data_IF_887377895794
#
_entry.id   IF_887377895794
#
_cell.length_a   1.000
_cell.length_b   1.000
_cell.length_c   1.000
_cell.angle_alpha   90.00
_cell.angle_beta   90.00
_cell.angle_gamma   90.00
#
_symmetry.space_group_name_H-M   'P 1'
#
loop_
_entity.id
_entity.type
_entity.pdbx_description
1 polymer ?
#
# COMPACT_ATOMS: atom_id res chain seq x y z
N UNK A 1 -8.51 -8.00 13.88
CA UNK A 1 -8.63 -7.09 12.72
C UNK A 1 -9.22 -8.50 11.89
N UNK A 2 -8.62 -9.39 11.70
CA UNK A 2 -9.23 -10.54 10.41
C UNK A 2 -10.34 -10.85 10.57
N UNK A 3 -11.09 -11.46 12.22
CA UNK A 3 -12.22 -11.82 12.31
C UNK A 3 -13.43 -10.32 12.09
N UNK A 4 -12.74 -9.19 12.41
CA UNK A 4 -13.75 -8.23 12.23
C UNK A 4 -14.24 -7.66 10.68
N UNK A 5 -13.18 -7.84 9.79
CA UNK A 5 -13.19 -8.10 8.26
C UNK A 5 -14.31 -9.47 8.12
N UNK A 6 -14.21 -10.16 8.69
CA UNK A 6 -15.14 -11.74 8.35
C UNK A 6 -15.91 -11.36 8.74
N UNK A 7 -16.48 -11.11 9.84
CA UNK A 7 -17.80 -10.54 10.22
C UNK A 7 -18.24 -9.82 9.43
N UNK A 8 -17.88 -8.56 9.09
CA UNK A 8 -18.41 -7.69 8.07
C UNK A 8 -18.75 -8.59 6.79
N UNK A 9 -18.09 -8.93 6.08
CA UNK A 9 -18.12 -9.57 5.01
C UNK A 9 -19.41 -11.10 4.78
N UNK A 10 -19.25 -11.47 6.59
CA UNK A 10 -20.49 -12.33 6.53
C UNK A 10 -21.83 -11.47 6.70
N UNK A 11 -22.15 -10.39 7.22
CA UNK A 11 -22.88 -9.39 7.24
C UNK A 11 -23.61 -9.42 5.80
N UNK A 12 -23.05 -9.29 4.45
CA UNK A 12 -23.54 -9.25 3.52
C UNK A 12 -22.69 -8.14 2.80
N UNK A 13 -21.06 -7.21 2.89
CA UNK A 13 -20.45 -6.63 2.54
C UNK A 13 -19.58 -7.19 1.93
N UNK A 14 -19.50 -6.85 0.37
CA UNK A 14 -18.07 -7.24 0.03
C UNK A 14 -16.99 -6.31 0.08
N UNK A 15 -16.18 -7.92 0.55
CA UNK A 15 -14.26 -7.54 0.89
C UNK A 15 -14.14 -6.08 -0.38
N UNK A 16 -14.24 -6.23 -2.02
CA UNK A 16 -13.70 -5.02 -2.48
C UNK A 16 -14.85 -3.93 -2.16
N UNK A 17 -15.68 -3.70 -1.29
CA UNK A 17 -16.44 -2.30 -0.77
C UNK A 17 -15.26 -1.44 0.59
N UNK A 18 -15.14 -2.66 1.12
CA UNK A 18 -14.21 -2.60 2.47
C UNK A 18 -12.83 -1.81 1.61
N UNK A 19 -12.55 -2.49 0.70
CA UNK A 19 -11.10 -2.13 0.05
C UNK A 19 -11.35 -0.64 -0.55
N UNK A 20 -12.37 -0.49 -1.57
CA UNK A 20 -12.81 1.02 -2.19
C UNK A 20 -12.99 2.15 -1.02
N UNK A 21 -13.15 1.53 0.05
CA UNK A 21 -13.07 2.81 1.44
C UNK A 21 -11.72 2.73 1.77
N UNK A 22 -10.85 1.88 1.94
CA UNK A 22 -9.48 1.78 2.32
C UNK A 22 -8.81 2.38 1.59
N UNK A 23 -8.86 2.29 0.11
CA UNK A 23 -8.75 2.89 -1.21
C UNK A 23 -9.10 4.68 -1.11
N UNK A 24 -9.65 4.68 -0.79
CA UNK A 24 -10.14 6.52 -0.73
C UNK A 24 -9.75 6.88 0.46
N UNK A 25 -9.47 6.42 1.34
CA UNK A 25 -8.90 7.18 2.55
C UNK A 25 -7.22 7.45 2.36
N UNK A 26 -6.73 5.90 2.05
CA UNK A 26 -5.38 6.41 1.59
C UNK A 26 -4.62 7.29 0.25
N UNK A 27 -5.65 7.85 -0.67
CA UNK A 27 -5.76 8.42 -1.48
C UNK A 27 -5.40 9.78 -0.96
N UNK A 28 -6.98 10.55 0.04
CA UNK A 28 -6.73 11.40 0.64
C UNK A 28 -5.16 11.91 1.46
N UNK A 29 -4.75 10.78 1.96
CA UNK A 29 -3.50 10.75 2.71
C UNK A 29 -2.56 11.20 1.73
N UNK A 30 -2.48 10.39 0.50
CA UNK A 30 -1.21 10.69 -0.39
C UNK A 30 -1.59 12.11 -1.15
N UNK A 31 -2.53 12.56 -1.06
CA UNK A 31 -3.17 13.93 -1.90
C UNK A 31 -2.76 15.12 -1.05
N UNK A 32 -2.81 15.37 0.47
CA UNK A 32 -2.00 15.95 1.08
C UNK A 32 -0.52 15.86 1.57
N UNK A 33 0.29 14.34 1.52
CA UNK A 33 1.38 14.81 1.20
C UNK A 33 1.94 15.41 0.23
N UNK A 34 1.58 15.05 -1.34
CA UNK A 34 1.77 15.86 -2.87
C UNK A 34 1.57 17.46 -2.37
N UNK A 35 0.60 18.26 -1.46
CA UNK A 35 0.03 19.44 -1.22
C UNK A 35 -0.33 19.65 -2.29
N UNK A 36 -0.87 18.72 -3.29
CA UNK A 36 -2.27 19.08 -4.29
C UNK A 36 -2.69 17.81 -5.11
N UNK A 37 -3.22 18.06 -5.79
CA UNK A 37 -3.92 17.14 -6.89
C UNK A 37 -3.19 17.12 -8.81
N UNK A 38 -3.34 18.22 -8.64
CA UNK A 38 -3.46 18.27 -10.38
C UNK A 38 -1.90 18.62 -10.88
N UNK A 39 -1.41 17.71 -11.73
CA UNK A 39 -0.09 17.47 -12.38
C UNK A 39 0.68 16.91 -11.27
N UNK A 40 0.61 16.30 -10.39
CA UNK A 40 0.99 15.60 -9.43
C UNK A 40 1.50 14.10 -9.75
N UNK A 41 2.55 13.68 -9.39
CA UNK A 41 2.50 11.99 -9.72
C UNK A 41 2.26 11.26 -8.23
N UNK A 42 2.25 10.12 -8.23
CA UNK A 42 2.20 8.96 -7.79
C UNK A 42 2.59 7.80 -7.76
N UNK A 43 3.44 6.97 -7.35
CA UNK A 43 3.69 5.68 -7.16
C UNK A 43 3.17 4.73 -5.68
N UNK A 44 2.68 3.75 -6.65
CA UNK A 44 1.68 2.95 -5.48
C UNK A 44 2.55 1.82 -6.16
N UNK A 45 2.98 1.47 -5.01
CA UNK A 45 3.88 0.25 -4.79
C UNK A 45 3.43 -1.01 -4.08
N UNK A 46 2.61 -2.50 -5.42
CA UNK A 46 1.75 -2.91 -4.82
C UNK A 46 2.44 -4.32 -4.50
N UNK A 47 1.61 -5.06 -3.34
CA UNK A 47 2.22 -6.56 -2.80
C UNK A 47 1.33 -7.36 -3.68
N UNK A 48 0.89 -8.81 -3.65
CA UNK A 48 0.45 -9.62 -4.31
C UNK A 48 -1.27 -9.97 -3.30
N UNK A 49 -1.50 -9.58 -1.60
CA UNK A 49 -2.20 -9.59 -0.98
C UNK A 49 -3.01 -8.19 -1.15
N UNK A 50 -4.09 -8.62 0.08
CA UNK A 50 -5.22 -7.53 -0.04
C UNK A 50 -4.75 -6.34 0.35
N UNK A 51 -3.20 -6.24 1.12
CA UNK A 51 -2.54 -4.59 1.15
C UNK A 51 -2.29 -3.87 -0.38
N UNK A 52 -1.64 -4.64 -1.00
CA UNK A 52 -1.84 -4.73 -2.84
C UNK A 52 -3.14 -4.26 -3.35
N UNK A 53 -4.07 -4.88 -2.77
CA UNK A 53 -5.80 -4.67 -3.43
C UNK A 53 -5.89 -2.65 -3.11
N UNK A 54 -5.62 -2.93 -1.58
CA UNK A 54 -5.85 -1.56 -1.28
C UNK A 54 -5.01 -0.24 -1.89
N UNK A 55 -4.34 -1.00 -2.29
CA UNK A 55 -2.87 -0.15 -3.34
C UNK A 55 -3.68 0.57 -4.53
N UNK A 56 -4.26 -0.80 -5.06
CA UNK A 56 -4.98 -0.41 -6.52
C UNK A 56 -6.27 0.22 -6.48
N UNK A 57 -6.61 0.18 -5.23
CA UNK A 57 -7.77 1.21 -4.81
C UNK A 57 -7.77 2.88 -4.69
N UNK A 58 -6.27 2.57 -3.72
CA UNK A 58 -5.94 4.25 -3.79
C UNK A 58 -5.51 4.56 -5.23
N UNK A 59 -4.90 4.14 -5.81
CA UNK A 59 -3.99 4.27 -7.31
C UNK A 59 -4.78 4.79 -8.16
N UNK A 60 -6.82 4.34 -7.85
CA UNK A 60 -7.71 4.64 -9.19
C UNK A 60 -8.24 5.88 -8.40
N UNK A 61 -8.69 6.22 -6.99
CA UNK A 61 -8.67 7.34 -6.77
C UNK A 61 -8.29 8.25 -6.82
N UNK A 62 -7.28 8.11 -6.52
CA UNK A 62 -5.74 8.78 -6.93
C UNK A 62 -5.57 9.40 -8.40
N UNK A 63 -6.19 8.59 -9.33
CA UNK A 63 -6.11 8.93 -11.31
C UNK A 63 -7.31 9.66 -11.33
N UNK A 64 -8.60 9.65 -10.17
CA UNK A 64 -9.68 10.26 -10.24
C UNK A 64 -9.45 11.68 -10.23
N UNK A 65 -8.54 11.89 -9.27
CA UNK A 65 -8.33 13.18 -8.74
C UNK A 65 -7.04 14.36 -9.40
N UNK A 66 -7.33 13.71 -10.37
CA UNK A 66 -5.65 14.49 -11.74
C UNK A 66 -4.69 13.59 -11.40
N UNK A 67 -4.21 13.10 -10.69
CA UNK A 67 -2.95 12.35 -10.34
C UNK A 67 -2.59 11.47 -11.13
N UNK A 68 -1.53 11.87 -11.97
CA UNK A 68 -0.78 10.50 -12.89
C UNK A 68 -0.05 9.49 -12.13
N UNK A 69 -0.80 8.41 -11.96
CA UNK A 69 -0.14 6.90 -11.21
C UNK A 69 0.62 6.19 -11.87
N UNK A 70 1.56 5.40 -11.07
CA UNK A 70 1.73 3.85 -11.77
C UNK A 70 1.59 3.11 -10.53
N UNK A 71 1.17 1.76 -11.06
CA UNK A 71 1.12 0.94 -9.84
C UNK A 71 2.75 -0.21 -10.24
N UNK A 72 3.29 0.03 -9.11
CA UNK A 72 4.76 -1.36 -9.50
C UNK A 72 3.95 -2.62 -8.41
N UNK A 73 4.53 -3.48 -8.98
CA UNK A 73 3.75 -4.29 -8.63
C UNK A 73 4.90 -5.46 -8.04
N UNK A 74 5.15 -5.88 -7.16
CA UNK A 74 6.48 -6.81 -6.19
C UNK A 74 5.81 -8.18 -5.84
N UNK A 75 6.23 -9.00 -7.22
CA UNK A 75 5.86 -10.44 -7.19
C UNK A 75 5.21 -10.74 -8.67
N UNK A 76 4.79 -11.99 -8.72
CA UNK A 76 3.95 -12.11 -10.17
C UNK A 76 2.27 -11.37 -10.30
N UNK A 77 2.27 -10.81 -11.31
CA UNK A 77 0.73 -10.75 -11.25
C UNK A 77 -0.24 -11.78 -11.16
N UNK A 78 0.30 -12.84 -12.15
CA UNK A 78 -0.79 -13.76 -11.65
C UNK A 78 -0.94 -14.27 -10.31
N UNK A 79 -0.21 -14.03 -9.28
CA UNK A 79 -0.03 -14.24 -7.99
C UNK A 79 -1.40 -13.80 -7.41
N UNK A 80 -1.86 -12.76 -8.09
CA UNK A 80 -2.73 -11.75 -7.10
C UNK A 80 -4.37 -11.85 -7.83
N UNK A 81 -5.10 -12.53 -6.52
CA UNK A 81 -6.53 -13.33 -6.85
C UNK A 81 -7.52 -12.34 -5.79
N UNK A 82 -8.90 -12.89 -5.85
CA UNK A 82 -10.05 -12.36 -4.94
C UNK A 82 -10.03 -10.63 -5.33
N UNK A 83 -10.74 -10.00 -3.97
CA UNK A 83 -10.94 -8.83 -4.69
C UNK A 83 -9.14 -8.07 -5.10
N UNK A 84 -8.21 -8.05 -4.27
CA UNK A 84 -7.04 -7.50 -5.21
C UNK A 84 -7.18 -8.07 -6.37
N UNK A 85 -7.50 -8.82 -7.35
CA UNK A 85 -7.57 -9.28 -8.30
C UNK A 85 -8.32 -8.02 -8.98
N UNK A 86 -9.86 -7.83 -8.74
CA UNK A 86 -11.25 -6.87 -9.33
C UNK A 86 -10.37 -5.90 -9.16
N UNK A 87 -9.65 -5.24 -7.72
CA UNK A 87 -9.20 -3.80 -7.72
C UNK A 87 -7.85 -3.45 -8.88
N UNK A 88 -7.37 -4.74 -9.11
CA UNK A 88 -6.35 -4.43 -10.46
C UNK A 88 -7.12 -4.18 -11.49
N UNK A 89 -7.74 -5.26 -11.80
CA UNK A 89 -8.30 -4.98 -13.30
C UNK A 89 -8.99 -3.44 -13.77
N UNK A 90 -9.52 -2.80 -12.61
CA UNK A 90 -10.22 -1.74 -12.10
C UNK A 90 -9.12 -0.55 -11.86
N UNK A 91 -7.83 -0.69 -11.73
CA UNK A 91 -7.15 0.45 -11.68
C UNK A 91 -6.09 0.17 -13.01
N UNK A 92 -6.00 -0.43 -14.18
CA UNK A 92 -5.50 -0.80 -15.27
C UNK A 92 -5.93 -0.07 -16.32
N UNK A 93 -7.57 0.47 -15.94
CA UNK A 93 -7.90 1.49 -16.71
C UNK A 93 -7.57 2.52 -17.18
N UNK A 94 -7.14 3.12 -15.64
CA UNK A 94 -6.93 4.39 -15.16
C UNK A 94 -5.13 5.12 -14.94
N UNK A 95 -4.90 3.78 -14.51
CA UNK A 95 -3.02 3.77 -14.17
C UNK A 95 -2.42 2.77 -15.54
N UNK A 96 -0.79 3.12 -15.30
CA UNK A 96 0.02 2.47 -15.50
C UNK A 96 0.47 1.35 -14.50
N UNK A 97 0.17 -0.01 -15.03
CA UNK A 97 0.72 -1.00 -14.59
C UNK A 97 2.11 -1.52 -14.91
N UNK A 98 2.92 -1.93 -13.66
CA UNK A 98 4.40 -2.17 -14.54
C UNK A 98 5.07 -3.22 -13.17
N UNK A 99 5.49 -4.26 -13.70
CA UNK A 99 6.11 -5.59 -12.74
C UNK A 99 7.54 -4.47 -11.85
N UNK A 100 7.67 -4.86 -10.86
CA UNK A 100 8.72 -4.29 -10.13
C UNK A 100 9.97 -4.66 -10.88
N UNK A 101 10.47 -5.70 -11.20
CA UNK A 101 12.02 -6.17 -11.91
C UNK A 101 12.26 -4.77 -13.23
N UNK A 102 11.33 -4.10 -14.10
CA UNK A 102 11.66 -3.97 -14.94
C UNK A 102 11.64 -2.64 -14.68
N UNK A 103 11.34 -1.54 -13.94
CA UNK A 103 10.86 0.14 -13.53
C UNK A 103 11.46 0.32 -12.67
N UNK A 104 11.49 0.00 -11.38
CA UNK A 104 11.94 0.84 -9.79
C UNK A 104 10.68 1.76 -9.50
N UNK A 105 11.30 2.89 -8.96
CA UNK A 105 9.59 4.11 -8.75
C UNK A 105 9.57 4.81 -9.85
N UNK A 106 10.84 5.32 -10.43
CA UNK A 106 10.60 6.26 -11.67
C UNK A 106 10.66 7.77 -10.50
N UNK A 107 10.50 8.74 -11.59
CA UNK A 107 10.14 10.56 -10.69
C UNK A 107 8.67 10.15 -10.20
N UNK A 108 8.53 10.72 -8.78
CA UNK A 108 7.28 10.88 -8.29
C UNK A 108 7.06 11.77 -6.92
N UNK A 109 5.50 12.10 -6.93
CA UNK A 109 6.10 13.60 -5.61
C UNK A 109 5.05 12.75 -4.58
N UNK A 110 4.67 11.73 -4.57
CA UNK A 110 4.22 10.55 -3.13
C UNK A 110 4.69 9.36 -3.61
N UNK A 111 4.53 8.44 -2.67
CA UNK A 111 5.23 7.02 -2.83
C UNK A 111 4.08 6.51 -2.01
N UNK A 112 2.92 5.47 -2.40
CA UNK A 112 2.12 4.71 -1.33
C UNK A 112 2.96 3.70 -1.66
N UNK A 113 3.02 3.18 0.08
CA UNK A 113 3.43 1.27 0.43
C UNK A 113 2.49 0.55 0.48
N UNK A 114 1.72 -0.39 -0.04
CA UNK A 114 0.87 -1.13 -0.24
C UNK A 114 1.68 -2.70 -0.61
N UNK A 115 2.79 -2.52 -0.28
CA UNK A 115 3.28 -4.21 -0.36
C UNK A 115 3.18 -4.91 0.61
N UNK A 116 3.04 -4.90 1.92
CA UNK A 116 2.77 -5.79 2.76
C UNK A 116 1.80 -5.08 3.91
N UNK A 117 0.64 -5.63 4.91
CA UNK A 117 -0.18 -5.17 5.33
C UNK A 117 -0.08 -5.76 7.10
N UNK A 118 -0.68 -6.10 7.93
CA UNK A 118 -0.54 -6.72 9.17
C UNK A 118 -0.69 -8.03 9.35
N UNK A 119 -0.54 -8.87 7.92
CA UNK A 119 -0.61 -10.03 7.82
C UNK A 119 1.33 -10.55 8.04
N UNK A 120 2.12 -9.17 8.18
CA UNK A 120 3.30 -9.82 7.51
C UNK A 120 4.21 -9.89 8.46
N UNK A 121 5.11 -10.74 8.38
CA UNK A 121 5.72 -11.76 9.84
C UNK A 121 7.39 -11.92 9.31
N UNK A 122 8.42 -11.91 10.14
CA UNK A 122 9.57 -11.81 9.62
C UNK A 122 10.39 -10.91 8.99
N UNK A 123 11.38 -11.23 7.79
CA UNK A 123 12.00 -10.20 7.13
C UNK A 123 11.74 -10.56 5.59
N UNK A 124 11.94 -8.85 5.55
CA UNK A 124 11.93 -8.62 4.08
C UNK A 124 12.78 -9.16 2.94
N UNK A 125 12.85 -9.96 2.13
CA UNK A 125 14.01 -10.32 1.18
C UNK A 125 13.47 -10.52 -0.74
N UNK A 126 14.41 -10.32 -1.33
CA UNK A 126 14.32 -10.22 -2.82
C UNK A 126 13.99 -8.99 -3.38
N UNK A 127 13.04 -9.14 -3.81
CA UNK A 127 12.10 -8.01 -4.82
C UNK A 127 11.39 -7.08 -3.84
N UNK A 128 11.19 -7.78 -2.52
CA UNK A 128 10.50 -6.80 -1.27
C UNK A 128 11.44 -5.88 -0.98
N UNK A 129 12.97 -6.46 -0.38
CA UNK A 129 13.66 -5.83 0.19
C UNK A 129 13.85 -5.07 -0.60
N UNK A 130 14.63 -4.82 -1.91
CA UNK A 130 14.94 -4.07 -2.83
C UNK A 130 13.23 -2.58 -2.92
N UNK A 131 12.10 -3.32 -3.12
CA UNK A 131 11.15 -2.27 -2.83
C UNK A 131 11.71 -1.24 -1.84
N UNK A 132 11.21 -1.58 -0.90
CA UNK A 132 11.34 -1.35 0.83
C UNK A 132 12.32 -0.13 0.44
N UNK A 133 13.46 -0.68 0.52
CA UNK A 133 15.01 0.25 0.11
C UNK A 133 14.46 1.63 -0.54
N UNK A 134 14.25 0.87 -2.23
CA UNK A 134 13.73 1.91 -2.57
C UNK A 134 13.08 3.31 -2.57
N UNK A 135 11.75 2.65 -1.57
CA UNK A 135 10.78 3.92 -0.90
C UNK A 135 11.89 4.40 -0.02
N UNK A 136 12.45 4.09 0.83
CA UNK A 136 12.98 4.81 1.72
C UNK A 136 14.29 5.67 0.95
N UNK A 137 14.76 5.54 0.12
CA UNK A 137 15.83 6.59 -0.92
C UNK A 137 15.26 7.29 -2.14
N UNK A 138 13.72 6.95 -1.91
CA UNK A 138 13.16 7.72 -3.30
C UNK A 138 13.15 9.30 -3.12
N UNK A 139 13.06 9.74 -1.65
CA UNK A 139 12.69 11.05 -1.45
C UNK A 139 11.74 11.84 -1.59
N UNK A 140 10.87 11.74 -1.64
CA UNK A 140 9.57 11.81 -2.49
C UNK A 140 8.67 10.96 -0.64
N UNK A 141 7.68 12.08 0.12
CA UNK A 141 6.84 11.21 1.19
C UNK A 141 6.50 10.06 0.55
N UNK A 142 6.31 9.27 1.80
CA UNK A 142 6.07 7.81 1.67
C UNK A 142 4.52 7.74 2.80
N UNK A 143 3.47 7.26 2.02
CA UNK A 143 2.40 6.60 2.83
C UNK A 143 2.10 5.63 2.98
N UNK A 144 2.22 4.79 4.08
CA UNK A 144 1.59 3.48 4.27
C UNK A 144 0.35 2.86 4.28
N UNK A 145 0.06 1.61 3.90
CA UNK A 145 -1.39 1.30 3.65
C UNK A 145 -1.31 0.28 5.12
N UNK A 146 -2.19 0.40 6.00
CA UNK A 146 -2.16 -0.94 7.23
C UNK A 146 -1.09 -0.56 8.11
N UNK A 147 -0.16 -0.65 7.82
CA UNK A 147 1.47 -0.65 7.92
C UNK A 147 2.50 -0.61 7.55
N UNK A 148 3.77 0.28 8.03
CA UNK A 148 4.99 0.34 6.91
C UNK A 148 5.47 -1.04 6.75
N UNK A 149 4.95 -1.14 5.43
CA UNK A 149 6.07 -2.58 4.84
C UNK A 149 7.47 -2.86 5.78
N UNK A 150 7.44 -4.17 5.93
CA UNK A 150 8.93 -4.64 6.39
C UNK A 150 8.65 -4.52 8.01
N UNK A 151 7.86 -3.81 8.54
CA UNK A 151 7.20 -4.19 10.12
C UNK A 151 6.19 -5.52 10.31
N UNK A 152 6.41 -6.58 11.54
CA UNK A 152 6.31 -7.38 11.77
C UNK A 152 4.67 -7.04 12.54
N UNK A 153 3.73 -7.33 11.89
CA UNK A 153 1.77 -6.81 12.91
C UNK A 153 1.78 -7.41 13.69
N UNK A 154 2.39 -8.30 14.27
CA UNK A 154 2.39 -9.21 15.94
C UNK A 154 3.20 -8.43 16.76
N UNK A 155 3.92 -7.86 16.60
CA UNK A 155 5.26 -7.51 17.36
C UNK A 155 5.49 -5.91 17.31
N UNK A 156 5.54 -5.43 16.14
CA UNK A 156 6.07 -4.27 15.69
C UNK A 156 7.79 -4.11 15.78
N UNK A 157 8.14 -5.10 15.81
CA UNK A 157 9.63 -5.21 15.29
C UNK A 157 9.74 -5.55 13.61
N UNK A 158 11.14 -5.19 13.30
CA UNK A 158 11.44 -4.88 11.86
C UNK A 158 12.99 -5.61 11.84
N UNK A 159 12.89 -6.65 11.21
CA UNK A 159 13.96 -7.92 11.28
C UNK A 159 14.79 -7.61 10.11
N UNK A 160 14.40 -6.61 9.04
CA UNK A 160 15.51 -6.47 7.75
C UNK A 160 14.76 -4.87 7.87
N UNK A 161 14.78 -4.63 6.27
CA UNK A 161 14.54 -3.07 5.61
C UNK A 161 12.93 -3.39 5.92
N UNK A 162 12.66 -1.85 6.46
CA UNK A 162 10.90 -1.25 6.47
C UNK A 162 11.05 0.47 5.98
N UNK A 163 9.75 -0.12 5.62
CA UNK A 163 10.05 1.62 5.58
C UNK A 163 9.52 2.82 6.76
N UNK A 164 10.29 4.04 5.97
CA UNK A 164 10.04 4.58 7.05
C UNK A 164 9.07 5.71 6.06
N UNK A 165 7.53 5.29 7.04
CA UNK A 165 6.36 6.21 6.38
C UNK A 165 6.22 7.67 6.98
N UNK A 166 5.86 8.72 6.13
CA UNK A 166 5.60 9.88 6.89
C UNK A 166 4.09 10.34 7.67
N UNK A 167 3.52 8.81 7.31
CA UNK A 167 1.95 8.90 7.63
C UNK A 167 1.38 7.21 7.18
N UNK A 168 0.94 6.69 8.16
CA UNK A 168 0.44 5.35 8.06
C UNK A 168 -1.10 5.56 8.13
N UNK A 169 -2.11 4.67 6.96
CA UNK A 169 -3.13 4.92 6.83
C UNK A 169 -3.96 3.60 7.69
N UNK A 170 -4.13 3.31 8.91
CA UNK A 170 -4.25 2.38 9.20
C UNK A 170 -5.90 1.85 8.98
N UNK A 171 -6.35 0.84 8.50
CA UNK A 171 -7.55 0.21 8.45
C UNK A 171 -8.33 -0.29 9.97
N UNK A 172 -9.56 0.50 9.72
CA UNK A 172 -10.59 0.13 10.96
C UNK A 172 -9.88 0.44 12.77
N UNK A 173 -8.71 0.05 12.75
CA UNK A 173 -7.99 0.21 14.43
C UNK A 173 -6.87 0.61 14.31
N UNK A 174 -5.57 1.07 15.18
CA UNK A 174 -4.18 1.05 15.07
C UNK A 174 -4.17 -0.20 15.60
N UNK A 175 -2.97 -0.68 14.87
CA UNK A 175 -2.64 -2.05 14.95
C UNK A 175 -1.04 -1.72 16.30
N UNK A 176 -1.30 -3.45 17.04
CA UNK A 176 0.36 -3.43 17.48
C UNK A 176 1.61 -3.21 16.88
N UNK A 177 1.83 -3.79 15.62
CA UNK A 177 2.98 -3.40 14.98
C UNK A 177 2.77 -1.92 14.23
N UNK A 178 2.07 -1.44 14.85
CA UNK A 178 1.88 0.54 14.25
C UNK A 178 2.59 1.03 15.77
N UNK A 179 1.87 0.83 16.66
CA UNK A 179 2.14 0.84 18.15
C UNK A 179 3.61 1.00 19.12
N UNK A 180 4.43 -0.18 18.85
CA UNK A 180 5.68 -0.31 19.75
C UNK A 180 6.85 -0.71 18.48
N UNK A 181 7.43 -1.17 19.05
CA UNK A 181 8.58 -1.13 18.61
C UNK A 181 9.16 -0.51 17.77
N UNK A 182 10.32 -0.79 16.17
CA UNK A 182 10.44 -0.44 15.27
C UNK A 182 9.54 0.54 14.71
N UNK A 183 7.80 -0.19 14.87
CA UNK A 183 6.37 -0.16 14.22
C UNK A 183 5.86 1.27 14.93
N UNK A 184 6.28 2.18 16.04
CA UNK A 184 5.87 3.46 16.93
C UNK A 184 6.91 4.30 15.77
N UNK A 185 7.91 4.29 15.70
CA UNK A 185 8.98 5.09 14.61
C UNK A 185 9.06 5.35 13.03
N UNK A 186 8.49 4.25 12.60
CA UNK A 186 8.35 3.94 11.07
C UNK A 186 6.89 3.97 10.74
N UNK A 187 5.95 4.26 11.57
CA UNK A 187 4.46 4.64 11.46
C UNK A 187 3.98 6.26 11.08
#
# INVERSE_FOLDING_TARGET
>A
MRAADEATISSGVPSATLMDRAGRAVARAAIRETGGRYGRRAVVVCGRGNNGGDGFAAARELARAGVTVRCVVVGGLDDISGAAREHLRRAANVAEILPWADTGLGPCDVIVDALFGTGFRGRAEGGAARAIEAMNEGGAPVVAVDIPSGVSGATGAADGPAVAAGVTVVMAAEKLGTAVGSGSTLA
#
